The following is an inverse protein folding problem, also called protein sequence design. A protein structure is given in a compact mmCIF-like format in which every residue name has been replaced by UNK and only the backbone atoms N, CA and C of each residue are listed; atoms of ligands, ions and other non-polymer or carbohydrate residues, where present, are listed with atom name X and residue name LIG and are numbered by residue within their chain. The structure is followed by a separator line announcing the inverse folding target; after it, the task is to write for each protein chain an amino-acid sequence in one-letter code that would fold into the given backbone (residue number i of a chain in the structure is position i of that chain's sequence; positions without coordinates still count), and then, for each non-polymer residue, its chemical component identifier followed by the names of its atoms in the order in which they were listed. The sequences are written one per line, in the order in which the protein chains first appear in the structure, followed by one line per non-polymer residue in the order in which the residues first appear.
data_IF_253046474302
#
_entry.id   IF_253046474302
#
_cell.length_a   1.000
_cell.length_b   1.000
_cell.length_c   1.000
_cell.angle_alpha   90.00
_cell.angle_beta   90.00
_cell.angle_gamma   90.00
#
_symmetry.space_group_name_H-M   'P 1'
#
loop_
_entity.id
_entity.type
_entity.pdbx_description
1 polymer ?
#
# COMPACT_ATOMS: atom_id res chain seq x y z
N UNK A 1 -49.97 29.62 -42.81
CA UNK A 1 -50.99 28.88 -41.38
C UNK A 1 -49.68 28.36 -40.19
N UNK A 2 -50.47 28.90 -38.74
CA UNK A 2 -49.94 29.16 -37.77
C UNK A 2 -48.69 28.40 -37.63
N UNK A 3 -47.68 28.43 -36.57
CA UNK A 3 -46.89 28.05 -35.87
C UNK A 3 -47.73 27.56 -34.24
N UNK A 4 -47.15 26.68 -33.73
CA UNK A 4 -47.21 26.39 -32.36
C UNK A 4 -46.10 25.65 -32.08
N UNK A 5 -44.52 25.47 -31.18
CA UNK A 5 -43.79 25.54 -30.51
C UNK A 5 -44.43 25.60 -29.45
N UNK A 6 -44.11 24.26 -28.32
CA UNK A 6 -44.72 24.16 -26.81
C UNK A 6 -43.67 23.90 -26.16
N UNK A 7 -42.81 25.57 -25.70
CA UNK A 7 -42.08 25.31 -24.67
C UNK A 7 -42.96 24.73 -23.01
N UNK A 8 -42.39 24.31 -22.34
CA UNK A 8 -42.60 23.63 -21.08
C UNK A 8 -41.46 24.43 -20.02
N UNK A 9 -42.00 24.94 -19.00
CA UNK A 9 -40.76 25.61 -18.47
C UNK A 9 -40.28 25.32 -17.44
N UNK A 10 -38.80 25.43 -17.27
CA UNK A 10 -38.36 25.37 -15.84
C UNK A 10 -39.19 25.78 -14.85
N UNK A 11 -39.04 25.48 -13.56
CA UNK A 11 -39.10 26.34 -12.53
C UNK A 11 -39.75 25.60 -11.42
N UNK A 12 -38.80 24.72 -10.68
CA UNK A 12 -38.90 25.14 -8.86
C UNK A 12 -38.11 25.27 -8.37
N UNK A 13 -38.08 26.36 -7.72
CA UNK A 13 -36.88 27.00 -6.60
C UNK A 13 -37.70 26.56 -5.31
N UNK A 14 -36.62 26.61 -4.61
CA UNK A 14 -36.50 26.62 -2.93
C UNK A 14 -36.74 25.82 -1.99
N UNK A 15 -35.66 25.68 -1.13
CA UNK A 15 -36.14 26.05 0.19
C UNK A 15 -35.31 25.22 0.81
N UNK A 16 -33.96 26.31 1.57
CA UNK A 16 -33.65 26.93 2.72
C UNK A 16 -33.59 25.43 3.81
N UNK A 17 -32.54 24.87 4.16
CA UNK A 17 -32.59 24.15 5.26
C UNK A 17 -30.97 24.54 6.03
N UNK A 18 -31.56 25.57 6.98
CA UNK A 18 -30.38 25.69 8.07
C UNK A 18 -29.26 25.46 8.77
N UNK A 19 -28.41 25.90 8.74
CA UNK A 19 -27.53 26.23 9.83
C UNK A 19 -27.84 25.91 11.24
N UNK A 20 -26.96 24.60 11.82
CA UNK A 20 -26.54 24.87 13.13
C UNK A 20 -25.08 23.78 13.08
N UNK A 21 -24.01 24.65 13.19
CA UNK A 21 -23.44 25.19 14.68
C UNK A 21 -23.59 24.48 16.14
N UNK A 22 -22.86 23.57 15.99
CA UNK A 22 -22.70 23.36 17.66
C UNK A 22 -21.13 22.65 17.75
N UNK A 23 -20.30 23.58 17.56
CA UNK A 23 -19.30 23.15 18.73
C UNK A 23 -18.85 22.86 19.77
N UNK A 24 -18.76 22.46 20.85
CA UNK A 24 -17.55 22.61 22.09
C UNK A 24 -16.16 22.44 22.02
N UNK A 25 -15.94 23.46 22.83
CA UNK A 25 -14.24 23.86 23.17
C UNK A 25 -14.69 24.56 24.03
N UNK A 26 -13.76 24.61 25.41
CA UNK A 26 -12.77 23.64 25.75
C UNK A 26 -12.48 23.15 27.37
N UNK A 27 -12.11 22.54 27.76
CA UNK A 27 -11.53 22.28 29.29
C UNK A 27 -10.38 21.87 29.65
N UNK A 28 -9.34 22.66 29.94
CA UNK A 28 -8.10 22.60 30.48
C UNK A 28 -8.17 22.51 32.19
N UNK A 29 -8.03 22.05 32.73
CA UNK A 29 -7.49 21.53 34.14
C UNK A 29 -6.57 20.36 34.82
N UNK A 30 -5.42 20.25 35.13
CA UNK A 30 -4.94 20.03 35.96
C UNK A 30 -3.28 19.31 35.14
N UNK A 31 -2.97 20.73 35.51
CA UNK A 31 -1.29 20.37 36.00
C UNK A 31 -1.04 19.76 37.77
N UNK A 32 -0.22 18.53 37.53
CA UNK A 32 0.42 18.24 38.79
C UNK A 32 1.08 17.22 38.68
N UNK A 33 2.31 17.54 39.20
CA UNK A 33 4.12 17.16 39.26
C UNK A 33 3.82 15.69 39.60
N UNK A 34 4.72 14.81 38.67
CA UNK A 34 5.65 14.20 38.68
C UNK A 34 6.92 13.87 38.22
N UNK A 35 7.68 14.45 38.37
CA UNK A 35 9.28 14.09 38.12
C UNK A 35 9.92 12.85 38.99
N UNK A 36 9.04 12.32 37.72
CA UNK A 36 9.81 10.75 37.78
C UNK A 36 10.90 10.55 36.60
N UNK A 37 12.23 10.66 37.36
CA UNK A 37 13.70 10.31 36.75
C UNK A 37 13.72 9.21 36.53
N UNK A 38 13.54 8.55 35.41
CA UNK A 38 14.28 7.33 34.92
C UNK A 38 15.23 7.39 34.47
N UNK A 39 16.01 6.93 35.30
CA UNK A 39 17.72 6.98 35.46
C UNK A 39 17.55 5.92 34.07
N UNK A 40 18.40 6.26 33.18
CA UNK A 40 18.65 5.58 32.02
C UNK A 40 19.52 4.57 32.53
N UNK A 41 19.38 3.37 31.97
CA UNK A 41 20.72 2.87 32.37
C UNK A 41 21.32 2.82 31.56
N UNK A 42 22.38 2.95 31.76
CA UNK A 42 23.99 2.64 31.26
C UNK A 42 23.58 2.04 30.01
N UNK A 43 23.47 2.67 28.60
CA UNK A 43 24.10 1.72 27.26
C UNK A 43 25.61 1.32 27.70
N UNK A 44 25.18 -0.29 27.56
CA UNK A 44 26.64 -1.23 27.44
C UNK A 44 27.46 -0.74 26.61
N UNK A 45 28.53 -0.61 26.72
CA UNK A 45 29.18 0.10 25.44
C UNK A 45 29.03 -1.33 24.31
N UNK A 46 28.85 -0.94 22.74
CA UNK A 46 28.90 -1.75 21.97
C UNK A 46 29.92 -3.60 21.98
N UNK A 47 29.07 -4.50 22.14
CA UNK A 47 29.94 -5.28 22.22
C UNK A 47 31.15 -5.24 21.29
N UNK A 48 32.47 -5.38 21.59
CA UNK A 48 33.14 -5.81 20.38
C UNK A 48 32.66 -6.45 19.39
N UNK A 49 33.30 -5.81 17.71
CA UNK A 49 33.10 -6.29 16.79
C UNK A 49 33.61 -7.92 17.14
N UNK A 50 33.15 -8.81 16.33
CA UNK A 50 32.99 -9.95 16.25
C UNK A 50 34.77 -10.27 15.62
N UNK A 51 35.74 -10.93 16.45
CA UNK A 51 37.23 -11.44 15.74
C UNK A 51 37.04 -11.19 14.19
N UNK A 52 37.82 -10.42 13.36
CA UNK A 52 37.67 -10.64 12.18
C UNK A 52 37.82 -12.28 11.58
N UNK A 53 36.97 -12.36 11.14
CA UNK A 53 36.82 -13.68 10.44
C UNK A 53 38.62 -14.00 10.24
N UNK A 54 38.84 -15.29 10.52
CA UNK A 54 40.69 -15.59 10.04
C UNK A 54 40.47 -15.78 8.42
N UNK A 55 41.36 -14.89 8.17
CA UNK A 55 41.61 -14.84 6.53
C UNK A 55 41.75 -15.79 6.20
N UNK A 56 40.83 -16.88 5.79
CA UNK A 56 40.48 -17.82 5.41
C UNK A 56 41.96 -18.31 4.69
N UNK A 57 42.38 -18.85 4.24
CA UNK A 57 44.02 -19.38 3.35
C UNK A 57 42.99 -19.35 1.88
N UNK A 58 43.09 -19.09 1.03
CA UNK A 58 42.69 -18.89 -0.13
C UNK A 58 43.81 -20.28 -1.34
N UNK A 59 44.06 -21.20 -0.48
CA UNK A 59 44.22 -22.63 -1.29
C UNK A 59 43.30 -23.14 -1.30
N UNK A 60 42.17 -23.42 -1.10
CA UNK A 60 41.19 -24.57 -1.11
C UNK A 60 40.84 -24.60 -2.87
N UNK A 61 41.92 -25.75 -3.13
CA UNK A 61 41.51 -26.10 -4.40
C UNK A 61 39.98 -26.58 -4.48
N UNK A 62 39.05 -25.54 -5.59
CA UNK A 62 37.89 -25.78 -5.21
C UNK A 62 37.01 -27.78 -5.67
N UNK A 63 36.75 -28.11 -4.64
CA UNK A 63 35.84 -29.15 -5.18
C UNK A 63 34.50 -27.89 -5.89
N UNK A 64 34.35 -28.45 -7.29
CA UNK A 64 33.04 -28.03 -7.78
C UNK A 64 32.09 -28.25 -7.29
N UNK A 65 31.25 -27.64 -7.08
CA UNK A 65 29.84 -27.75 -6.48
C UNK A 65 29.41 -28.87 -7.70
N UNK A 66 28.33 -29.43 -6.99
CA UNK A 66 27.36 -30.21 -7.81
C UNK A 66 27.01 -29.39 -8.72
N UNK A 67 26.48 -29.35 -9.92
CA UNK A 67 25.48 -28.92 -10.57
C UNK A 67 24.28 -29.65 -10.56
N UNK A 68 23.33 -28.89 -9.65
CA UNK A 68 21.85 -29.54 -9.30
C UNK A 68 21.25 -28.83 -10.77
N UNK A 69 20.98 -29.82 -11.57
CA UNK A 69 20.04 -29.75 -12.63
C UNK A 69 18.61 -28.55 -12.33
N UNK A 70 18.70 -27.07 -12.62
CA UNK A 70 17.65 -26.32 -12.28
C UNK A 70 16.78 -27.05 -13.32
N UNK A 71 15.55 -27.56 -12.58
CA UNK A 71 14.09 -27.56 -13.39
C UNK A 71 14.07 -26.19 -14.43
N UNK A 72 14.02 -26.77 -15.96
CA UNK A 72 13.57 -25.34 -16.40
C UNK A 72 12.76 -24.31 -16.19
N UNK A 73 13.37 -23.00 -16.19
CA UNK A 73 12.40 -22.11 -15.39
C UNK A 73 10.67 -22.03 -16.40
N UNK A 74 9.71 -21.82 -15.87
CA UNK A 74 8.79 -21.47 -16.71
C UNK A 74 8.97 -20.59 -17.48
N UNK A 75 8.21 -20.75 -18.44
CA UNK A 75 8.27 -19.76 -19.38
C UNK A 75 7.92 -18.37 -19.06
N UNK A 76 8.52 -17.39 -19.19
CA UNK A 76 8.46 -15.79 -18.93
C UNK A 76 6.75 -15.56 -19.45
N UNK A 77 5.63 -15.48 -18.25
CA UNK A 77 4.46 -14.95 -18.66
C UNK A 77 4.32 -14.19 -20.32
N UNK A 78 3.59 -14.21 -21.06
CA UNK A 78 3.28 -13.24 -22.02
C UNK A 78 2.81 -11.87 -21.71
N UNK A 79 2.60 -11.14 -22.70
CA UNK A 79 2.34 -9.21 -22.65
C UNK A 79 1.13 -9.83 -21.81
N UNK A 80 1.17 -8.30 -20.72
CA UNK A 80 -0.43 -8.28 -20.20
C UNK A 80 -1.52 -8.47 -20.82
N UNK A 81 -1.78 -8.55 -21.72
CA UNK A 81 -3.35 -7.93 -22.75
C UNK A 81 -3.36 -9.53 -23.01
N UNK A 82 -2.68 -10.58 -23.28
CA UNK A 82 -2.65 -11.58 -23.88
C UNK A 82 -3.28 -12.66 -22.51
N UNK A 83 -3.32 -12.17 -21.27
CA UNK A 83 -3.65 -13.28 -20.61
C UNK A 83 -5.02 -12.86 -19.59
N UNK A 84 -5.16 -14.30 -19.44
CA UNK A 84 -6.52 -14.38 -18.71
C UNK A 84 -7.18 -13.35 -17.65
N UNK A 85 -7.91 -12.96 -16.97
CA UNK A 85 -8.10 -12.16 -15.66
C UNK A 85 -7.90 -13.68 -14.84
N UNK A 86 -8.42 -14.50 -14.70
CA UNK A 86 -7.57 -15.62 -13.64
C UNK A 86 -5.82 -15.53 -13.39
N UNK A 87 -5.28 -15.36 -14.80
CA UNK A 87 -4.03 -15.49 -14.63
C UNK A 87 -3.40 -13.85 -14.12
N UNK A 88 -3.93 -12.88 -14.49
CA UNK A 88 -3.87 -11.67 -13.68
C UNK A 88 -3.68 -11.35 -12.18
N UNK A 89 -5.24 -11.99 -11.60
CA UNK A 89 -5.09 -12.31 -10.37
C UNK A 89 -4.01 -12.78 -9.40
N UNK A 90 -3.77 -14.25 -10.16
CA UNK A 90 -2.84 -15.31 -9.76
C UNK A 90 -1.21 -14.36 -9.37
N UNK A 91 -1.36 -13.75 -10.86
CA UNK A 91 0.64 -12.87 -10.77
C UNK A 91 0.58 -11.44 -9.55
N UNK A 92 -1.19 -10.98 -9.59
CA UNK A 92 -1.10 -10.09 -9.22
C UNK A 92 -0.80 -10.29 -7.38
N UNK A 93 -1.79 -11.03 -7.01
CA UNK A 93 -1.52 -12.08 -5.51
C UNK A 93 -0.10 -12.25 -5.51
N UNK A 94 0.94 -12.88 -5.90
CA UNK A 94 2.38 -12.96 -5.90
C UNK A 94 2.83 -11.51 -5.57
N UNK A 95 2.55 -10.61 -6.94
CA UNK A 95 3.22 -9.30 -6.84
C UNK A 95 3.06 -8.69 -5.12
N UNK A 96 1.78 -9.15 -4.39
CA UNK A 96 1.14 -8.22 -3.66
C UNK A 96 1.76 -8.68 -2.36
N UNK A 97 1.61 -10.32 -2.34
CA UNK A 97 2.50 -10.93 -1.17
C UNK A 97 3.82 -10.66 -0.91
N UNK A 98 4.84 -10.53 -2.92
CA UNK A 98 6.34 -10.02 -2.35
C UNK A 98 6.84 -8.84 -1.97
N UNK A 99 5.69 -7.86 -1.99
CA UNK A 99 6.08 -6.23 -2.12
C UNK A 99 5.36 -5.50 -1.10
N UNK A 100 4.06 -6.06 -0.58
CA UNK A 100 2.93 -5.20 0.35
C UNK A 100 2.69 -5.82 1.39
N UNK A 101 3.32 -6.98 1.89
CA UNK A 101 2.79 -7.59 3.18
C UNK A 101 3.76 -6.80 4.44
N UNK A 102 4.40 -6.28 4.44
CA UNK A 102 5.67 -5.58 5.33
C UNK A 102 4.66 -4.62 5.88
N UNK A 103 3.82 -3.94 5.34
CA UNK A 103 3.17 -3.23 6.05
C UNK A 103 1.60 -3.08 6.11
N UNK A 104 1.30 -3.48 4.72
CA UNK A 104 0.09 -4.02 4.51
C UNK A 104 -0.20 -5.38 5.35
N UNK A 105 -1.55 -5.77 5.32
CA UNK A 105 -2.03 -7.40 6.14
C UNK A 105 -1.58 -8.32 5.12
N UNK A 106 -1.41 -9.41 5.30
CA UNK A 106 -1.70 -10.82 4.02
C UNK A 106 -2.84 -10.83 3.76
N UNK A 107 -3.71 -10.02 4.32
CA UNK A 107 -5.26 -10.45 3.62
C UNK A 107 -5.78 -8.56 3.15
N UNK A 108 -5.69 -8.57 2.22
CA UNK A 108 -5.78 -7.07 1.61
C UNK A 108 -7.06 -6.13 2.16
N UNK A 109 -8.25 -7.43 2.62
CA UNK A 109 -9.71 -6.64 2.98
C UNK A 109 -9.07 -6.49 4.58
N UNK A 110 -8.10 -6.34 5.45
CA UNK A 110 -7.62 -5.74 6.39
C UNK A 110 -6.66 -5.04 6.46
N UNK A 111 -6.54 -4.21 7.95
CA UNK A 111 -5.82 -3.36 8.20
C UNK A 111 -4.52 -3.85 8.34
N UNK A 112 -3.07 -3.62 7.90
CA UNK A 112 -2.28 -3.79 8.47
C UNK A 112 -1.25 -3.67 9.57
N UNK A 113 0.17 -3.99 10.30
CA UNK A 113 0.76 -2.96 11.97
C UNK A 113 1.24 -1.63 10.79
N UNK A 114 0.92 -1.00 9.74
CA UNK A 114 0.94 0.08 9.17
C UNK A 114 0.29 0.73 8.33
N UNK A 115 -0.22 -0.04 7.02
CA UNK A 115 -0.84 0.28 5.62
C UNK A 115 -2.09 -0.12 5.91
N UNK A 116 -3.09 0.51 5.73
CA UNK A 116 -4.66 0.55 6.08
C UNK A 116 -5.03 -0.58 4.79
N UNK A 117 -6.28 -1.33 4.93
CA UNK A 117 -6.94 -2.54 3.99
C UNK A 117 -6.66 -1.63 2.44
N UNK A 118 -6.55 -2.25 1.45
CA UNK A 118 -6.25 -2.01 0.04
C UNK A 118 -7.04 -2.88 -0.37
N UNK A 119 -7.69 -4.25 -0.69
CA UNK A 119 -8.56 -4.44 -1.43
C UNK A 119 -9.74 -3.35 -2.36
N UNK A 120 -9.83 -3.35 -3.16
CA UNK A 120 -10.65 -2.81 -4.48
C UNK A 120 -10.03 -1.39 -4.86
N UNK A 121 -9.07 -0.66 -4.01
CA UNK A 121 -8.22 0.24 -4.48
C UNK A 121 -8.16 0.13 -5.92
N UNK A 122 -8.35 1.07 -6.97
CA UNK A 122 -8.72 1.39 -7.89
C UNK A 122 -7.12 1.62 -8.71
N UNK A 123 -6.70 1.57 -10.12
CA UNK A 123 -5.69 1.67 -10.50
C UNK A 123 -5.42 3.00 -10.74
N UNK A 124 -5.91 3.90 -10.89
CA UNK A 124 -5.15 5.46 -10.16
C UNK A 124 -4.53 5.36 -9.01
N UNK A 125 -5.43 5.05 -8.09
CA UNK A 125 -4.79 5.01 -6.56
C UNK A 125 -3.57 4.44 -6.77
N UNK A 126 -3.74 2.90 -6.92
CA UNK A 126 -2.69 1.89 -6.82
C UNK A 126 -1.04 2.73 -7.34
N UNK A 127 -1.44 3.60 -8.63
CA UNK A 127 -0.18 3.74 -9.71
C UNK A 127 0.17 5.19 -8.81
N UNK A 128 -0.77 6.19 -8.17
CA UNK A 128 -0.23 7.25 -7.42
C UNK A 128 0.70 6.93 -6.17
N UNK A 129 -0.20 5.80 -5.43
CA UNK A 129 0.90 5.03 -4.23
C UNK A 129 2.09 4.92 -4.61
N UNK A 130 2.22 3.62 -5.90
CA UNK A 130 2.98 2.88 -6.17
C UNK A 130 4.07 3.58 -6.66
N UNK A 131 4.11 4.43 -7.66
CA UNK A 131 5.19 5.04 -7.99
C UNK A 131 5.60 6.11 -7.81
N UNK A 132 4.63 6.64 -7.11
CA UNK A 132 5.20 7.98 -6.66
C UNK A 132 4.50 8.52 -4.72
N UNK A 133 3.87 7.65 -3.93
CA UNK A 133 3.86 7.75 -3.04
C UNK A 133 3.33 8.84 -2.24
N UNK A 134 2.35 9.54 -3.19
CA UNK A 134 0.98 10.11 -3.71
C UNK A 134 -0.51 10.06 -3.58
N UNK A 135 -0.95 10.71 -3.28
CA UNK A 135 -2.48 10.85 -3.50
C UNK A 135 -2.94 11.34 -4.71
N UNK A 136 -4.05 10.59 -5.45
CA UNK A 136 -4.89 11.40 -6.78
C UNK A 136 -5.59 12.42 -6.02
N UNK A 137 -5.88 13.48 -7.19
CA UNK A 137 -6.92 14.38 -6.49
C UNK A 137 -7.95 14.63 -6.19
N UNK A 138 -8.23 14.73 -5.11
CA UNK A 138 -9.97 14.48 -4.43
C UNK A 138 -9.57 13.01 -3.69
N UNK A 139 -8.60 12.43 -3.42
CA UNK A 139 -8.83 11.31 -2.74
C UNK A 139 -8.42 11.72 -1.06
N UNK A 140 -9.41 11.45 -0.10
CA UNK A 140 -9.04 10.95 1.09
C UNK A 140 -8.06 10.42 2.00
N UNK A 141 -7.04 9.77 2.22
CA UNK A 141 -6.36 8.64 2.99
C UNK A 141 -7.09 8.41 3.86
N UNK A 142 -7.17 7.25 3.66
CA UNK A 142 -7.60 6.59 5.11
C UNK A 142 -7.01 6.12 6.13
N UNK A 143 -5.67 6.99 6.28
CA UNK A 143 -4.95 6.82 7.77
C UNK A 143 -3.81 8.23 6.94
N UNK A 144 -3.44 9.00 8.48
CA UNK A 144 -2.65 10.33 8.05
C UNK A 144 -1.41 9.62 7.94
N UNK A 145 -0.93 8.46 7.92
CA UNK A 145 0.42 8.41 7.73
C UNK A 145 0.86 8.26 6.49
N UNK A 146 2.14 8.94 6.42
CA UNK A 146 3.12 9.09 4.51
C UNK A 146 4.17 8.13 4.75
N UNK A 147 4.32 6.68 5.20
CA UNK A 147 5.40 5.75 5.25
C UNK A 147 5.28 4.92 4.38
N UNK A 148 4.57 4.94 3.68
CA UNK A 148 4.93 4.19 2.13
C UNK A 148 5.58 4.49 1.44
N UNK A 149 6.57 3.88 1.01
CA UNK A 149 7.93 4.31 0.14
C UNK A 149 7.39 4.02 -1.31
N UNK A 150 7.68 4.38 -2.45
CA UNK A 150 7.47 4.44 -4.08
C UNK A 150 8.43 3.37 -3.93
N UNK A 151 7.68 2.24 -5.10
CA UNK A 151 8.32 0.75 -5.83
C UNK A 151 8.01 1.26 -6.90
N UNK A 152 8.56 1.86 -7.97
CA UNK A 152 8.76 2.16 -9.56
C UNK A 152 8.89 0.91 -10.35
N UNK A 153 9.67 0.31 -10.17
CA UNK A 153 10.43 -1.29 -10.28
C UNK A 153 8.88 -1.79 -10.55
N UNK A 154 7.95 -1.79 -9.65
CA UNK A 154 6.53 -2.37 -10.46
C UNK A 154 5.53 -1.96 -11.46
N UNK A 155 6.02 -1.05 -11.92
CA UNK A 155 5.64 -0.08 -13.04
C UNK A 155 4.86 -1.36 -14.11
N UNK A 156 5.53 -2.35 -14.40
CA UNK A 156 5.06 -3.02 -15.68
C UNK A 156 4.11 -4.32 -14.71
N UNK A 157 3.90 -4.25 -13.24
CA UNK A 157 3.22 -5.09 -12.27
C UNK A 157 2.17 -4.56 -11.74
N UNK A 158 1.51 -3.44 -12.38
CA UNK A 158 0.37 -2.45 -12.20
C UNK A 158 -1.37 -3.50 -12.56
N UNK A 159 -0.57 -3.80 -13.49
CA UNK A 159 -1.95 -4.17 -14.40
C UNK A 159 -2.60 -5.51 -13.30
N UNK A 160 -1.45 -6.38 -12.99
CA UNK A 160 -1.89 -7.80 -12.34
C UNK A 160 -1.91 -7.31 -10.89
N UNK A 161 -1.70 -6.39 -10.08
CA UNK A 161 -1.97 -6.11 -8.74
C UNK A 161 -2.88 -5.41 -8.83
N UNK A 162 -4.04 -4.36 -9.39
CA UNK A 162 -5.06 -4.12 -9.90
C UNK A 162 -5.76 -4.90 -9.64
N UNK A 163 -5.89 -5.99 -10.95
CA UNK A 163 -6.56 -6.97 -10.93
C UNK A 163 -6.53 -7.96 -9.79
N UNK A 164 -6.09 -8.42 -8.89
CA UNK A 164 -5.88 -9.19 -7.71
C UNK A 164 -6.71 -8.27 -7.08
N UNK A 165 -6.11 -6.76 -6.76
CA UNK A 165 -7.01 -5.81 -5.31
C UNK A 165 -8.87 -6.04 -5.72
N UNK A 166 -8.66 -5.74 -6.66
CA UNK A 166 -10.04 -5.80 -7.89
C UNK A 166 -11.24 -6.52 -7.38
N UNK A 167 -10.29 -7.81 -7.63
CA UNK A 167 -11.32 -9.32 -7.19
C UNK A 167 -11.46 -9.69 -5.67
N UNK A 168 -11.21 -8.59 -4.66
CA UNK A 168 -11.48 -8.54 -3.34
C UNK A 168 -12.82 -7.72 -2.94
N UNK A 169 -12.74 -6.85 -3.91
CA UNK A 169 -14.11 -5.91 -3.50
C UNK A 169 -15.79 -6.89 -3.41
N UNK A 170 -15.64 -7.46 -4.25
CA UNK A 170 -16.88 -8.23 -3.83
C UNK A 170 -17.46 -9.60 -3.51
N UNK A 171 -16.26 -9.56 -2.58
CA UNK A 171 -16.47 -10.39 -1.17
C UNK A 171 -16.28 -10.49 0.06
N UNK A 172 -16.52 -8.76 0.60
CA UNK A 172 -16.57 -8.43 1.53
C UNK A 172 -18.08 -7.97 1.84
#
# INVERSE_FOLDING_TARGET
MRNRAVLVPLLWLGLLGACSDEAPSPSASGLADAKSVVERPAVEPAAAAPPGRPAEDATAKGVPLPTIPHPPMPARPGPVEERSPEELIEAGRAVYNANCIACHNLDPTQDGALGPAVAGSPLPLIEARVMRAEYPEGYTPKRPTRVMVPLPHLEPKLPELAAYLASLESSS
#
